data_IF_965304740986
#
_entry.id   IF_965304740986
#
_cell.length_a   1.000
_cell.length_b   1.000
_cell.length_c   1.000
_cell.angle_alpha   90.00
_cell.angle_beta   90.00
_cell.angle_gamma   90.00
#
_symmetry.space_group_name_H-M   'P 1'
#
loop_
_entity.id
_entity.type
_entity.pdbx_description
1 polymer ?
#
# COMPACT_ATOMS: atom_id res chain seq x y z
N UNK A 1 8.51 -33.06 -40.67
CA UNK A 1 9.18 -32.07 -40.25
C UNK A 1 9.10 -31.23 -38.74
N UNK A 2 9.54 -32.28 -37.70
CA UNK A 2 9.10 -31.72 -36.05
C UNK A 2 10.53 -30.66 -35.82
N UNK A 3 10.01 -29.20 -35.99
CA UNK A 3 10.97 -28.25 -35.36
C UNK A 3 10.08 -27.59 -35.02
N UNK A 4 9.19 -27.90 -34.15
CA UNK A 4 8.06 -27.08 -33.18
C UNK A 4 8.60 -27.08 -31.51
N UNK A 5 9.02 -28.05 -30.89
CA UNK A 5 9.54 -27.82 -29.67
C UNK A 5 10.77 -26.90 -29.39
N UNK A 6 12.01 -26.69 -30.04
CA UNK A 6 12.99 -25.90 -30.06
C UNK A 6 12.63 -24.59 -29.83
N UNK A 7 11.55 -24.15 -30.52
CA UNK A 7 11.00 -22.90 -31.19
C UNK A 7 10.40 -22.54 -30.07
N UNK A 8 9.59 -23.20 -29.40
CA UNK A 8 8.76 -23.24 -28.45
C UNK A 8 9.23 -22.67 -26.96
N UNK A 9 10.46 -23.93 -26.78
CA UNK A 9 11.39 -23.21 -26.01
C UNK A 9 12.20 -22.33 -25.23
N UNK A 10 12.51 -21.81 -27.08
CA UNK A 10 13.58 -20.63 -26.85
C UNK A 10 12.31 -19.20 -27.05
N UNK A 11 10.80 -19.57 -27.49
CA UNK A 11 9.98 -18.23 -27.50
C UNK A 11 10.27 -18.26 -25.30
N UNK A 12 9.60 -19.09 -24.85
CA UNK A 12 9.54 -19.04 -23.37
C UNK A 12 10.51 -18.09 -22.43
N UNK A 13 11.93 -18.71 -22.89
CA UNK A 13 13.04 -18.47 -22.67
C UNK A 13 13.05 -16.84 -22.82
N UNK A 14 12.61 -16.40 -24.36
CA UNK A 14 12.66 -15.22 -24.53
C UNK A 14 11.91 -14.44 -23.72
N UNK A 15 10.48 -14.53 -23.50
CA UNK A 15 9.32 -14.30 -23.06
C UNK A 15 9.53 -13.96 -21.24
N UNK A 16 10.07 -15.23 -20.65
CA UNK A 16 10.70 -14.88 -19.55
C UNK A 16 11.83 -13.91 -18.82
N UNK A 17 12.66 -13.24 -20.04
CA UNK A 17 13.65 -11.95 -19.56
C UNK A 17 13.02 -10.63 -20.52
N UNK A 18 11.66 -11.02 -21.02
CA UNK A 18 11.16 -9.85 -21.41
C UNK A 18 10.41 -8.56 -20.38
N UNK A 19 10.66 -7.64 -20.48
CA UNK A 19 9.95 -6.58 -19.34
C UNK A 19 8.26 -7.27 -19.30
N UNK A 20 7.80 -6.77 -18.17
CA UNK A 20 6.51 -7.05 -18.09
C UNK A 20 5.65 -6.35 -18.77
N UNK A 21 5.57 -5.45 -18.67
CA UNK A 21 4.82 -4.55 -19.76
C UNK A 21 4.81 -4.65 -21.33
N UNK A 22 6.44 -4.94 -21.93
CA UNK A 22 6.24 -6.04 -23.02
C UNK A 22 5.57 -6.76 -23.20
N UNK A 23 5.58 -7.42 -22.74
CA UNK A 23 4.75 -9.13 -22.25
C UNK A 23 3.38 -9.07 -22.69
N UNK A 24 2.82 -8.65 -21.79
CA UNK A 24 1.68 -7.26 -21.67
C UNK A 24 0.98 -7.22 -22.99
N UNK A 25 1.57 -6.28 -23.44
CA UNK A 25 1.11 -5.42 -24.88
C UNK A 25 1.40 -6.44 -25.64
N UNK A 26 2.57 -7.36 -25.97
CA UNK A 26 2.37 -8.36 -26.86
C UNK A 26 1.82 -8.94 -26.91
N UNK A 27 1.22 -9.93 -25.94
CA UNK A 27 -0.06 -11.07 -25.36
C UNK A 27 -1.61 -10.36 -25.85
N UNK A 28 -1.20 -9.42 -25.90
CA UNK A 28 -2.49 -8.51 -26.34
C UNK A 28 -2.93 -8.46 -27.92
N UNK A 29 -1.62 -7.99 -28.60
CA UNK A 29 -1.65 -7.68 -29.77
C UNK A 29 -1.03 -9.16 -30.38
N UNK A 30 -1.20 -10.29 -29.90
CA UNK A 30 -0.55 -11.65 -31.10
C UNK A 30 -1.47 -12.62 -30.41
N UNK A 31 -2.60 -12.80 -30.21
CA UNK A 31 -3.32 -14.19 -29.54
C UNK A 31 -2.63 -15.39 -29.48
N UNK A 32 -1.69 -15.46 -30.88
CA UNK A 32 -0.96 -16.84 -30.74
C UNK A 32 0.25 -17.36 -29.70
N UNK A 33 0.33 -15.73 -29.15
CA UNK A 33 1.73 -16.39 -27.95
C UNK A 33 1.08 -16.16 -26.58
N UNK A 34 -0.50 -15.78 -26.48
CA UNK A 34 -1.12 -15.38 -25.30
C UNK A 34 -1.20 -16.18 -23.94
N UNK A 35 -1.37 -17.82 -24.34
CA UNK A 35 -1.37 -18.94 -23.71
C UNK A 35 0.22 -19.71 -22.96
N UNK A 36 0.79 -19.12 -23.88
CA UNK A 36 2.79 -19.33 -23.65
C UNK A 36 3.22 -17.97 -22.77
N UNK A 37 2.61 -16.82 -22.78
CA UNK A 37 3.16 -15.65 -22.41
C UNK A 37 2.32 -16.09 -20.75
N UNK A 38 1.11 -16.34 -20.82
CA UNK A 38 0.73 -16.49 -19.77
C UNK A 38 0.89 -17.49 -18.82
N UNK A 39 1.35 -18.45 -19.40
CA UNK A 39 1.69 -19.68 -18.73
C UNK A 39 3.40 -19.46 -17.57
N UNK A 40 3.54 -18.44 -18.09
CA UNK A 40 4.97 -17.92 -17.52
C UNK A 40 4.84 -17.47 -16.32
N UNK A 41 5.26 -17.76 -15.30
CA UNK A 41 5.30 -16.74 -13.97
C UNK A 41 5.94 -15.24 -14.32
N UNK A 42 4.74 -14.13 -13.95
CA UNK A 42 4.94 -12.95 -13.86
C UNK A 42 5.99 -12.33 -12.81
N UNK A 43 7.38 -11.95 -13.14
CA UNK A 43 7.92 -11.34 -11.91
C UNK A 43 7.75 -10.03 -12.13
N UNK A 44 7.51 -9.10 -11.32
CA UNK A 44 7.20 -7.01 -11.23
C UNK A 44 8.30 -6.89 -9.76
N UNK A 45 9.43 -6.10 -10.06
CA UNK A 45 9.49 -4.97 -9.62
C UNK A 45 8.52 -4.76 -8.40
N UNK A 46 7.42 -3.80 -9.04
CA UNK A 46 6.37 -3.15 -8.14
C UNK A 46 5.40 -3.50 -8.95
N UNK A 47 4.25 -3.84 -8.31
CA UNK A 47 3.00 -3.80 -8.29
C UNK A 47 2.07 -2.59 -7.25
N UNK A 48 1.17 -2.09 -7.95
CA UNK A 48 0.01 -1.41 -7.44
C UNK A 48 -1.31 -1.17 -7.75
N UNK A 49 -2.80 -1.85 -6.81
CA UNK A 49 -3.78 -2.34 -7.17
C UNK A 49 -4.47 -1.04 -6.73
N UNK A 50 -5.34 -0.37 -7.13
CA UNK A 50 -6.53 0.67 -6.64
C UNK A 50 -7.74 0.57 -7.41
N UNK A 51 -8.50 1.69 -7.04
CA UNK A 51 -10.17 1.23 -7.33
C UNK A 51 -10.40 1.44 -8.66
N UNK A 52 -9.64 2.07 -9.79
CA UNK A 52 -9.61 2.24 -11.12
C UNK A 52 -7.98 2.63 -11.50
N UNK A 53 -6.69 2.22 -10.83
CA UNK A 53 -5.25 1.97 -11.54
C UNK A 53 -4.93 0.89 -11.13
N UNK A 54 -3.93 0.61 -11.98
CA UNK A 54 -2.63 -0.37 -11.55
C UNK A 54 -2.08 0.12 -11.88
N UNK A 55 -0.73 0.13 -11.23
CA UNK A 55 0.81 0.37 -11.42
C UNK A 55 1.74 -1.23 -11.93
N UNK A 56 2.56 -1.37 -13.21
CA UNK A 56 3.17 -2.19 -13.06
C UNK A 56 4.58 -1.37 -13.17
N UNK A 57 5.42 -1.88 -12.58
CA UNK A 57 6.88 -1.66 -12.59
C UNK A 57 6.82 0.08 -12.38
N UNK A 58 7.60 0.94 -13.52
CA UNK A 58 7.15 2.21 -13.56
C UNK A 58 5.72 2.57 -14.86
N UNK A 59 5.54 2.08 -14.85
CA UNK A 59 3.90 2.13 -16.17
C UNK A 59 2.52 2.41 -14.84
N UNK A 60 1.76 3.42 -15.06
CA UNK A 60 0.64 3.46 -14.43
C UNK A 60 -0.31 3.43 -15.62
N UNK A 61 -1.06 2.60 -15.16
CA UNK A 61 -2.23 2.31 -16.12
C UNK A 61 -3.88 2.72 -15.31
N UNK A 62 -4.49 3.47 -16.11
CA UNK A 62 -5.28 4.21 -15.38
C UNK A 62 -6.79 4.23 -16.26
N UNK A 63 -7.76 3.61 -15.72
CA UNK A 63 -9.05 3.78 -16.59
C UNK A 63 -9.97 5.30 -15.61
N UNK A 64 -10.36 6.29 -16.58
CA UNK A 64 -11.25 7.39 -15.90
C UNK A 64 -12.35 7.36 -17.15
N UNK A 65 -13.03 7.87 -16.12
CA UNK A 65 -14.70 8.80 -17.38
C UNK A 65 -14.22 9.90 -17.40
N UNK A 66 -14.41 10.43 -18.62
CA UNK A 66 -13.82 11.40 -19.44
C UNK A 66 -15.18 12.19 -20.49
N UNK A 67 -15.71 12.85 -20.24
CA UNK A 67 -17.12 13.99 -20.78
C UNK A 67 -16.23 14.74 -21.39
N UNK A 68 -16.69 14.89 -23.38
CA UNK A 68 -16.57 15.50 -24.14
C UNK A 68 -17.45 16.22 -24.38
N UNK A 69 -17.75 17.31 -24.72
CA UNK A 69 -18.61 18.68 -24.90
C UNK A 69 -18.71 19.27 -26.19
N UNK A 70 -19.72 19.37 -27.02
CA UNK A 70 -20.19 19.85 -28.18
C UNK A 70 -19.39 20.96 -28.28
N UNK A 71 -18.42 21.15 -29.39
CA UNK A 71 -17.67 22.72 -29.18
C UNK A 71 -16.53 23.12 -28.81
N UNK A 72 -15.97 22.01 -27.51
CA UNK A 72 -14.72 21.86 -26.82
C UNK A 72 -13.84 20.77 -27.41
N UNK A 73 -12.36 20.99 -27.35
CA UNK A 73 -11.23 20.04 -27.89
C UNK A 73 -11.01 19.66 -26.89
N UNK A 74 -11.01 19.95 -24.98
CA UNK A 74 -10.59 19.85 -24.16
C UNK A 74 -11.64 18.74 -23.26
N UNK A 75 -10.99 17.63 -23.06
CA UNK A 75 -11.32 16.52 -22.10
C UNK A 75 -11.01 17.24 -20.75
N UNK A 76 -12.35 17.42 -19.78
CA UNK A 76 -12.07 16.95 -18.52
C UNK A 76 -12.24 15.91 -17.25
N UNK A 77 -11.17 15.59 -16.96
CA UNK A 77 -10.86 14.11 -15.79
C UNK A 77 -11.64 14.70 -15.00
N UNK A 78 -12.54 13.37 -14.02
CA UNK A 78 -13.23 14.33 -13.13
C UNK A 78 -12.54 12.76 -12.07
N UNK A 79 -12.43 13.43 -10.75
CA UNK A 79 -12.63 12.97 -9.15
C UNK A 79 -13.97 12.54 -8.64
N UNK A 80 -14.88 12.16 -9.32
CA UNK A 80 -16.32 12.07 -8.75
C UNK A 80 -16.74 10.75 -9.24
N UNK A 81 -17.79 10.17 -8.28
CA UNK A 81 -18.11 8.92 -8.01
C UNK A 81 -19.55 9.38 -8.94
N UNK A 82 -19.67 8.13 -9.95
CA UNK A 82 -21.66 8.54 -10.95
C UNK A 82 -21.87 7.19 -10.58
N UNK A 83 -23.72 7.48 -10.81
CA UNK A 83 -24.33 6.68 -10.98
C UNK A 83 -24.54 5.63 -11.83
N UNK A 84 -25.06 4.60 -12.28
CA UNK A 84 -25.23 4.26 -13.24
C UNK A 84 -25.64 4.49 -14.57
N UNK A 85 -26.04 5.98 -14.95
CA UNK A 85 -26.12 6.74 -15.92
C UNK A 85 -24.99 7.75 -16.21
N UNK A 86 -23.63 7.58 -15.43
CA UNK A 86 -22.38 9.20 -15.51
C UNK A 86 -22.81 10.26 -15.09
N UNK A 87 -23.76 10.63 -14.20
CA UNK A 87 -24.57 11.50 -13.56
C UNK A 87 -23.68 11.76 -11.80
N UNK A 88 -22.84 12.91 -11.66
CA UNK A 88 -22.54 12.96 -10.42
C UNK A 88 -23.07 12.41 -9.41
N UNK A 89 -22.77 11.88 -8.19
CA UNK A 89 -23.53 11.45 -7.27
C UNK A 89 -23.36 12.74 -6.18
N UNK A 90 -24.49 13.69 -6.06
CA UNK A 90 -23.88 14.69 -5.41
C UNK A 90 -23.62 15.11 -3.42
N UNK A 91 -22.73 15.39 -3.42
CA UNK A 91 -22.74 15.63 -1.98
C UNK A 91 -23.76 16.06 -0.80
N UNK A 92 -24.59 15.28 -0.24
CA UNK A 92 -25.74 16.31 0.69
C UNK A 92 -26.70 15.89 0.55
N UNK A 93 -26.75 14.12 0.36
CA UNK A 93 -28.18 13.62 -0.05
C UNK A 93 -29.26 13.61 1.44
N UNK A 94 -28.39 14.45 2.86
CA UNK A 94 -29.54 14.63 3.83
C UNK A 94 -30.85 15.46 3.50
N UNK A 95 -31.86 14.95 3.88
CA UNK A 95 -33.34 15.70 4.26
C UNK A 95 -33.55 16.99 4.32
N UNK A 96 -34.00 17.80 3.70
CA UNK A 96 -34.20 19.35 4.01
C UNK A 96 -35.02 19.21 5.19
N UNK A 97 -35.28 20.03 5.91
CA UNK A 97 -35.76 19.78 7.44
C UNK A 97 -36.72 21.15 7.19
N UNK A 98 -37.79 20.93 7.74
CA UNK A 98 -38.07 22.41 8.32
C UNK A 98 -37.91 23.73 8.77
N UNK A 99 -37.37 24.78 7.64
CA UNK A 99 -36.86 25.97 8.89
C UNK A 99 -35.57 26.39 7.34
N UNK A 100 -35.16 25.34 6.72
CA UNK A 100 -34.40 25.26 5.77
C UNK A 100 -34.29 25.88 4.26
N UNK A 101 -33.80 26.26 3.43
CA UNK A 101 -33.00 27.22 2.68
C UNK A 101 -32.47 26.44 1.91
N UNK A 102 -32.63 25.77 0.93
CA UNK A 102 -31.67 24.90 -0.18
C UNK A 102 -30.90 26.43 -1.13
N UNK A 103 -29.61 26.66 -1.35
CA UNK A 103 -28.95 26.95 -2.12
C UNK A 103 -28.76 25.45 -3.12
N UNK A 104 -29.36 24.33 -3.73
CA UNK A 104 -28.32 23.70 -4.24
C UNK A 104 -28.93 24.20 -5.87
N UNK A 105 -28.05 24.60 -6.45
CA UNK A 105 -28.43 24.49 -7.97
C UNK A 105 -29.01 23.41 -8.46
N UNK A 106 -30.27 22.88 -8.90
CA UNK A 106 -30.65 22.27 -9.16
C UNK A 106 -30.17 21.72 -10.34
N UNK A 107 -28.97 21.36 -11.13
CA UNK A 107 -28.76 20.58 -12.15
C UNK A 107 -29.15 19.22 -12.47
N UNK A 108 -30.30 19.09 -11.89
CA UNK A 108 -31.09 18.21 -12.23
C UNK A 108 -31.68 17.50 -13.38
N UNK A 109 -30.89 17.99 -14.56
CA UNK A 109 -31.13 17.20 -16.38
C UNK A 109 -32.23 16.53 -16.29
N UNK A 110 -32.39 14.95 -14.90
CA UNK A 110 -33.14 14.53 -15.00
C UNK A 110 -34.83 14.93 -15.19
N UNK A 111 -34.96 16.13 -14.22
CA UNK A 111 -36.20 16.11 -14.27
C UNK A 111 -37.05 16.80 -15.74
N UNK A 112 -35.93 16.74 -16.54
CA UNK A 112 -36.53 17.69 -17.61
C UNK A 112 -36.10 17.22 -19.43
N UNK A 113 -35.87 15.57 -19.03
CA UNK A 113 -35.55 14.88 -20.35
C UNK A 113 -34.63 15.24 -21.23
N UNK A 114 -33.78 16.06 -20.71
CA UNK A 114 -32.98 16.87 -21.86
C UNK A 114 -31.72 15.96 -21.96
N UNK A 115 -31.71 15.96 -23.84
CA UNK A 115 -30.42 14.94 -24.37
C UNK A 115 -28.98 15.50 -23.36
N UNK A 116 -28.24 14.80 -23.07
CA UNK A 116 -26.55 14.86 -22.06
C UNK A 116 -26.19 16.46 -23.02
N UNK A 117 -25.44 17.18 -22.16
CA UNK A 117 -24.68 17.90 -23.11
C UNK A 117 -23.54 17.51 -23.34
N UNK A 118 -22.99 16.18 -22.99
CA UNK A 118 -21.70 15.71 -23.50
C UNK A 118 -21.77 14.58 -23.66
N UNK A 119 -20.92 14.19 -24.82
CA UNK A 119 -21.04 12.59 -24.65
C UNK A 119 -19.49 12.30 -23.52
N UNK A 120 -20.37 11.03 -22.85
CA UNK A 120 -18.99 10.16 -22.20
C UNK A 120 -18.73 9.02 -22.37
N UNK A 121 -17.01 9.20 -22.05
CA UNK A 121 -16.52 7.91 -22.75
C UNK A 121 -15.32 7.38 -21.66
N UNK A 122 -14.91 6.13 -21.53
CA UNK A 122 -14.42 4.69 -20.61
C UNK A 122 -12.93 5.01 -21.47
N UNK A 123 -11.78 5.70 -20.68
CA UNK A 123 -10.38 6.00 -21.32
C UNK A 123 -9.26 5.22 -20.55
N UNK A 124 -8.46 4.59 -21.23
CA UNK A 124 -7.61 3.78 -20.70
C UNK A 124 -6.61 4.81 -20.68
N UNK A 125 -5.58 5.01 -20.24
CA UNK A 125 -4.26 5.74 -20.56
C UNK A 125 -3.07 5.12 -19.46
N UNK A 126 -1.94 5.83 -19.99
CA UNK A 126 -0.86 5.03 -19.56
C UNK A 126 -0.11 6.65 -18.43
N UNK A 127 0.41 6.30 -17.78
CA UNK A 127 1.54 7.71 -16.74
C UNK A 127 2.66 7.08 -17.05
N UNK A 128 3.63 7.31 -18.06
CA UNK A 128 5.26 7.16 -17.85
C UNK A 128 5.88 8.73 -17.36
N UNK A 129 6.81 8.34 -16.11
CA UNK A 129 7.73 9.77 -16.11
C UNK A 129 6.67 11.64 -15.93
N UNK A 130 5.65 11.18 -15.87
CA UNK A 130 4.25 12.55 -15.18
C UNK A 130 4.04 12.73 -17.12
N UNK A 131 3.96 12.20 -17.89
CA UNK A 131 3.46 12.22 -19.40
C UNK A 131 1.93 11.20 -19.13
N UNK A 132 0.94 11.61 -19.17
CA UNK A 132 0.00 10.96 -19.72
C UNK A 132 -0.37 10.67 -20.82
N UNK A 133 -0.35 9.21 -21.47
CA UNK A 133 -0.65 8.71 -22.97
C UNK A 133 -1.89 8.22 -22.71
N UNK A 134 -3.28 8.11 -23.99
CA UNK A 134 -4.07 7.91 -24.03
C UNK A 134 -4.09 6.68 -24.45
N UNK A 135 -4.44 5.48 -24.35
CA UNK A 135 -4.66 4.28 -25.21
C UNK A 135 -5.48 3.64 -25.87
N UNK A 136 -6.74 3.77 -25.28
CA UNK A 136 -7.68 3.75 -25.85
C UNK A 136 -8.92 4.61 -25.13
N UNK A 137 -9.98 4.64 -26.51
CA UNK A 137 -11.60 4.98 -25.64
C UNK A 137 -12.32 4.57 -26.02
N UNK A 138 -13.55 4.75 -25.45
CA UNK A 138 -14.57 4.01 -25.59
C UNK A 138 -15.19 4.49 -25.44
N UNK A 139 -17.31 4.67 -25.76
CA UNK A 139 -18.56 5.32 -25.44
C UNK A 139 -18.72 4.33 -24.41
N UNK A 140 -19.04 5.07 -23.32
CA UNK A 140 -19.38 5.05 -21.82
C UNK A 140 -20.82 3.93 -22.04
N UNK A 141 -20.55 2.76 -22.24
CA UNK A 141 -21.52 1.93 -22.29
C UNK A 141 -21.72 0.99 -21.55
N UNK A 142 -20.77 1.03 -20.48
CA UNK A 142 -21.00 0.14 -19.34
C UNK A 142 -20.44 1.12 -17.93
N UNK A 143 -20.34 0.38 -16.74
CA UNK A 143 -20.30 1.15 -16.01
C UNK A 143 -18.09 0.86 -15.54
N UNK A 144 -17.95 2.28 -15.11
CA UNK A 144 -16.45 2.05 -15.41
C UNK A 144 -15.74 0.72 -14.25
N UNK A 145 -16.40 0.71 -13.43
CA UNK A 145 -15.94 -0.59 -12.36
C UNK A 145 -16.20 -1.58 -13.23
N UNK A 146 -16.61 -2.22 -14.15
CA UNK A 146 -16.80 -3.13 -14.64
C UNK A 146 -15.79 -3.22 -15.60
N UNK A 147 -15.78 -2.31 -16.21
CA UNK A 147 -13.88 -1.63 -17.32
C UNK A 147 -13.14 -2.22 -16.89
N UNK A 148 -12.55 -1.07 -14.90
CA UNK A 148 -11.27 -1.90 -14.59
C UNK A 148 -11.38 -2.93 -14.06
N UNK A 149 -12.77 -3.99 -13.78
CA UNK A 149 -12.42 -5.36 -13.30
C UNK A 149 -12.06 -6.20 -14.83
N UNK A 150 -12.31 -5.98 -15.96
CA UNK A 150 -11.85 -7.05 -17.27
C UNK A 150 -10.90 -6.50 -17.87
N UNK A 151 -9.99 -5.32 -17.18
CA UNK A 151 -8.85 -4.86 -17.79
C UNK A 151 -8.47 -5.33 -16.39
N UNK A 152 -8.07 -5.67 -15.37
CA UNK A 152 -7.44 -6.56 -14.49
C UNK A 152 -7.58 -7.99 -14.90
N UNK A 153 -8.77 -8.88 -15.29
CA UNK A 153 -8.80 -9.84 -15.67
C UNK A 153 -7.97 -9.92 -17.30
N UNK A 154 -7.66 -9.29 -17.90
CA UNK A 154 -6.53 -9.09 -18.70
C UNK A 154 -5.22 -9.46 -18.54
N UNK A 155 -5.06 -8.49 -17.68
CA UNK A 155 -3.57 -8.62 -17.05
C UNK A 155 -3.92 -9.47 -16.27
N UNK A 156 -4.43 -10.11 -15.01
CA UNK A 156 -3.85 -10.86 -14.08
C UNK A 156 -3.99 -12.39 -14.35
N UNK A 157 -4.86 -12.82 -15.28
CA UNK A 157 -5.94 -14.13 -15.09
C UNK A 157 -5.30 -14.94 -15.61
N UNK A 158 -5.52 -16.15 -15.53
CA UNK A 158 -4.91 -17.56 -16.04
C UNK A 158 -3.53 -17.11 -15.57
N UNK A 159 -2.68 -17.00 -15.05
CA UNK A 159 -1.44 -16.67 -14.61
C UNK A 159 -1.58 -17.66 -13.52
N UNK A 160 -0.15 -18.20 -13.17
CA UNK A 160 0.26 -18.96 -11.93
C UNK A 160 0.54 -17.94 -11.08
N UNK A 161 1.19 -18.06 -10.10
CA UNK A 161 1.28 -17.04 -8.75
C UNK A 161 2.21 -15.96 -9.90
N UNK A 162 1.50 -15.28 -9.27
CA UNK A 162 2.80 -13.47 -9.48
C UNK A 162 3.52 -13.05 -8.92
N UNK A 163 4.75 -13.13 -8.99
CA UNK A 163 5.70 -12.87 -8.10
C UNK A 163 6.16 -11.52 -8.19
N UNK A 164 6.65 -10.93 -7.19
CA UNK A 164 5.91 -9.50 -6.59
C UNK A 164 7.00 -9.04 -5.82
N UNK A 165 8.35 -8.51 -6.26
CA UNK A 165 9.16 -7.53 -4.79
C UNK A 165 7.94 -7.03 -4.14
N UNK A 166 7.96 -5.96 -4.87
CA UNK A 166 7.13 -4.65 -4.13
C UNK A 166 5.75 -4.83 -4.40
N UNK A 167 4.73 -5.02 -3.56
CA UNK A 167 3.14 -4.84 -3.88
C UNK A 167 2.59 -3.56 -2.75
N UNK A 168 2.01 -2.93 -3.01
CA UNK A 168 1.34 -1.97 -2.46
C UNK A 168 -0.21 -2.25 -3.16
N UNK A 169 -1.16 -2.23 -1.62
CA UNK A 169 -2.66 -2.50 -1.59
C UNK A 169 -3.49 -1.33 -0.50
N UNK A 170 -3.51 -0.54 -1.41
CA UNK A 170 -3.97 1.26 -0.82
C UNK A 170 -5.12 1.59 -1.48
N UNK A 171 -6.04 0.68 -1.74
CA UNK A 171 -7.61 0.77 -2.61
C UNK A 171 -8.39 1.37 -1.63
N UNK A 172 -9.12 2.25 -1.69
CA UNK A 172 -10.41 2.95 -1.14
C UNK A 172 -11.85 2.19 -1.09
N UNK A 173 -11.79 1.68 -2.15
CA UNK A 173 -13.44 0.70 -2.03
C UNK A 173 -13.44 -0.44 -2.10
N UNK A 174 -13.08 -1.10 -3.45
CA UNK A 174 -12.93 -2.54 -3.92
C UNK A 174 -11.86 -2.85 -5.12
N UNK A 175 -11.09 -3.91 -4.24
CA UNK A 175 -10.21 -4.54 -5.41
C UNK A 175 -10.35 -5.27 -6.62
N UNK A 176 -11.40 -4.71 -7.62
CA UNK A 176 -11.47 -5.32 -9.00
C UNK A 176 -10.53 -6.65 -9.63
N UNK A 177 -10.20 -7.33 -8.48
CA UNK A 177 -9.01 -8.84 -9.66
C UNK A 177 -9.75 -10.03 -9.90
N UNK A 178 -9.27 -10.44 -10.68
CA UNK A 178 -9.78 -11.93 -11.40
C UNK A 178 -9.84 -13.18 -10.22
N UNK A 179 -10.35 -13.85 -10.35
CA UNK A 179 -11.05 -14.96 -9.31
C UNK A 179 -9.94 -15.78 -9.22
N UNK A 180 -8.93 -15.97 -7.76
CA UNK A 180 -8.05 -17.19 -8.26
C UNK A 180 -6.71 -16.67 -8.37
N UNK A 181 -6.56 -15.06 -8.29
CA UNK A 181 -5.29 -14.60 -8.32
C UNK A 181 -4.51 -14.57 -7.06
N UNK A 182 -3.08 -15.24 -7.26
CA UNK A 182 -2.39 -15.56 -6.38
C UNK A 182 -0.93 -14.47 -6.34
N UNK A 183 -0.66 -14.03 -5.22
CA UNK A 183 0.52 -13.29 -5.57
C UNK A 183 1.24 -13.65 -4.56
N UNK A 184 2.89 -13.99 -4.64
CA UNK A 184 3.72 -14.10 -3.79
C UNK A 184 4.29 -12.80 -3.43
N UNK A 185 4.65 -12.12 -2.75
CA UNK A 185 5.05 -10.92 -2.43
C UNK A 185 6.49 -10.81 -1.46
N UNK A 186 7.63 -9.85 -1.80
CA UNK A 186 8.67 -9.85 -1.01
C UNK A 186 8.35 -9.01 0.66
N UNK A 187 7.84 -7.82 -0.16
CA UNK A 187 7.20 -7.15 0.68
C UNK A 187 5.73 -6.18 0.39
N UNK A 188 5.29 -5.92 1.37
CA UNK A 188 3.68 -5.33 1.50
C UNK A 188 3.33 -4.14 2.19
N UNK A 189 2.80 -3.22 1.46
CA UNK A 189 2.35 -1.76 1.75
C UNK A 189 0.51 -2.30 1.70
N UNK A 190 0.07 -2.03 3.43
CA UNK A 190 -1.89 -2.21 3.11
C UNK A 190 -1.98 -1.66 4.40
N UNK A 191 -3.61 -0.90 4.08
CA UNK A 191 -4.08 -0.46 5.41
C UNK A 191 -4.44 -1.40 6.13
N UNK A 192 -4.40 -1.15 7.51
CA UNK A 192 -4.82 -2.03 8.47
C UNK A 192 -6.28 -3.01 8.55
N UNK A 193 -6.90 -2.12 8.33
CA UNK A 193 -8.58 -2.89 7.96
C UNK A 193 -8.36 -3.90 6.41
N UNK A 194 -7.39 -4.10 5.80
CA UNK A 194 -7.53 -4.78 4.53
C UNK A 194 -6.63 -5.67 4.95
N UNK A 195 -5.77 -6.31 5.57
CA UNK A 195 -4.67 -7.23 5.96
C UNK A 195 -5.15 -8.72 5.59
N UNK A 196 -6.53 -8.94 6.39
CA UNK A 196 -7.18 -10.03 6.22
C UNK A 196 -7.56 -10.17 4.96
N UNK A 197 -8.40 -9.48 4.13
CA UNK A 197 -8.79 -9.91 3.03
C UNK A 197 -7.46 -9.46 2.02
N UNK A 198 -5.96 -9.04 2.07
CA UNK A 198 -4.90 -8.84 1.42
C UNK A 198 -4.60 -10.32 1.24
N UNK A 199 -4.70 -11.07 2.81
CA UNK A 199 -3.91 -12.29 3.17
C UNK A 199 -4.38 -13.19 1.97
N UNK A 200 -5.73 -13.21 2.06
CA UNK A 200 -6.66 -14.43 0.91
C UNK A 200 -5.80 -14.45 -0.15
N UNK A 201 -5.55 -13.48 -0.93
CA UNK A 201 -4.94 -13.70 -2.77
C UNK A 201 -3.34 -13.99 -2.09
N UNK A 202 -2.27 -14.00 -1.24
CA UNK A 202 -1.11 -13.94 -0.84
C UNK A 202 -0.88 -15.27 -0.75
N UNK A 203 -0.02 -15.75 -1.70
CA UNK A 203 1.04 -17.44 -1.13
C UNK A 203 1.86 -17.22 -0.50
N UNK A 204 1.74 -17.65 1.13
CA UNK A 204 3.05 -17.37 2.00
C UNK A 204 2.62 -16.32 2.37
N UNK A 205 4.23 -16.04 3.83
CA UNK A 205 4.25 -14.64 4.16
C UNK A 205 5.18 -13.96 3.86
N UNK A 206 5.36 -12.22 4.35
CA UNK A 206 6.17 -11.52 3.59
C UNK A 206 7.46 -10.84 4.39
N UNK A 207 8.45 -10.44 4.06
CA UNK A 207 9.84 -10.40 4.68
C UNK A 207 9.56 -9.05 4.95
N UNK A 208 9.39 -8.10 4.63
CA UNK A 208 8.54 -6.76 5.12
C UNK A 208 6.83 -6.64 4.90
N UNK A 209 6.79 -6.10 5.97
CA UNK A 209 5.28 -5.42 6.37
C UNK A 209 5.02 -4.28 6.33
N UNK A 210 4.58 -3.16 5.34
CA UNK A 210 4.04 -1.53 5.69
C UNK A 210 3.02 -1.93 6.01
N UNK A 211 2.49 -1.21 7.38
CA UNK A 211 1.15 -1.00 7.84
C UNK A 211 0.48 0.84 7.75
N UNK A 212 0.15 1.02 6.48
CA UNK A 212 -0.27 2.56 5.99
C UNK A 212 -1.38 2.74 6.92
N UNK A 213 -0.77 4.44 7.11
CA UNK A 213 -2.31 4.95 8.40
C UNK A 213 -3.32 4.72 7.99
N UNK A 214 -4.32 4.16 9.29
CA UNK A 214 -5.55 4.27 8.98
C UNK A 214 -6.29 4.70 10.37
N UNK A 215 -7.07 5.11 10.50
CA UNK A 215 -7.68 5.74 11.95
C UNK A 215 -8.65 4.66 11.70
N UNK A 216 -8.38 3.98 13.52
CA UNK A 216 -9.55 3.37 14.33
C UNK A 216 -9.72 1.85 13.83
N UNK A 217 -8.51 1.30 12.95
CA UNK A 217 -8.84 -0.29 13.26
C UNK A 217 -8.10 -0.96 14.32
N UNK A 218 -8.90 -1.64 14.71
CA UNK A 218 -8.98 -2.74 15.92
C UNK A 218 -8.50 -4.20 15.35
N UNK A 219 -7.22 -4.15 16.42
CA UNK A 219 -6.23 -5.60 16.38
C UNK A 219 -5.71 -6.98 15.50
N UNK A 220 -5.44 -5.54 14.48
CA UNK A 220 -4.91 -5.66 12.74
C UNK A 220 -3.71 -6.08 13.57
N UNK A 221 -2.36 -6.14 14.17
CA UNK A 221 -1.70 -6.13 14.50
C UNK A 221 -1.44 -8.05 15.03
N UNK A 222 -2.56 -8.14 15.57
CA UNK A 222 -3.02 -10.13 16.18
C UNK A 222 -2.87 -10.49 14.74
N UNK A 223 -2.93 -10.38 13.72
CA UNK A 223 -3.28 -10.88 11.98
C UNK A 223 -1.97 -11.29 11.54
N UNK A 224 -1.98 -13.15 11.09
CA UNK A 224 -0.31 -14.07 10.65
C UNK A 224 -0.20 -13.26 10.05
N UNK A 225 -0.16 -12.08 9.38
CA UNK A 225 0.20 -11.75 8.01
C UNK A 225 1.58 -10.37 9.13
N UNK A 226 1.00 -10.00 10.07
CA UNK A 226 1.76 -9.12 10.77
C UNK A 226 2.50 -9.83 11.86
N UNK A 227 2.14 -11.02 12.45
CA UNK A 227 3.13 -12.03 13.41
C UNK A 227 4.01 -12.05 12.93
N UNK A 228 3.53 -12.84 11.50
CA UNK A 228 5.26 -14.00 10.37
C UNK A 228 6.21 -12.61 10.16
N UNK A 229 5.90 -11.52 9.89
CA UNK A 229 7.10 -10.56 9.04
C UNK A 229 8.32 -10.58 9.70
N UNK A 230 9.21 -10.77 8.98
CA UNK A 230 10.80 -10.48 9.64
C UNK A 230 10.65 -8.82 9.96
N UNK A 231 10.34 -8.01 9.22
CA UNK A 231 10.40 -6.73 9.54
C UNK A 231 8.82 -5.63 9.20
N UNK A 232 8.38 -5.08 10.72
CA UNK A 232 6.96 -4.64 10.68
C UNK A 232 7.61 -3.12 10.71
N UNK A 233 6.65 -2.31 9.86
CA UNK A 233 6.80 -0.65 9.70
C UNK A 233 5.54 0.05 9.72
N UNK A 234 4.91 0.36 11.42
CA UNK A 234 3.85 1.05 11.20
C UNK A 234 3.98 2.69 11.02
N UNK A 235 3.13 3.08 10.20
CA UNK A 235 2.52 4.16 10.21
C UNK A 235 1.24 5.09 11.04
N UNK A 236 0.78 4.51 11.88
CA UNK A 236 -0.76 4.51 12.34
C UNK A 236 -0.47 5.89 13.82
N UNK A 237 -1.25 6.18 14.27
CA UNK A 237 -1.52 7.63 15.32
C UNK A 237 -2.39 6.54 16.33
N UNK A 238 -2.06 5.26 16.74
CA UNK A 238 -2.60 4.50 17.99
C UNK A 238 -2.07 5.61 19.52
N UNK A 239 -2.96 5.71 20.12
CA UNK A 239 -2.68 5.85 21.77
C UNK A 239 -1.21 5.66 22.55
N UNK A 240 -0.67 6.45 23.29
CA UNK A 240 0.50 5.38 23.99
C UNK A 240 0.19 4.47 24.41
N UNK A 241 -1.02 3.79 25.37
CA UNK A 241 -1.81 2.74 26.40
C UNK A 241 -1.82 1.74 25.18
N UNK A 242 -2.41 2.08 23.85
CA UNK A 242 -2.81 0.93 22.65
C UNK A 242 -1.37 0.81 22.06
N UNK A 243 -0.02 1.64 21.78
CA UNK A 243 1.10 1.37 21.10
C UNK A 243 1.74 0.57 22.29
N UNK A 244 2.08 0.87 23.15
CA UNK A 244 2.65 -0.20 24.65
C UNK A 244 2.15 -1.90 24.62
N UNK A 245 0.83 -1.62 24.13
CA UNK A 245 -0.18 -3.27 23.88
C UNK A 245 0.35 -3.78 22.38
N UNK A 246 0.32 -2.80 21.56
CA UNK A 246 1.21 -3.57 20.03
C UNK A 246 2.66 -4.05 20.47
N UNK A 247 3.63 -3.14 21.03
CA UNK A 247 5.04 -3.57 21.02
C UNK A 247 5.61 -4.44 21.76
N UNK A 248 4.15 -4.92 22.74
CA UNK A 248 4.76 -6.00 23.63
C UNK A 248 4.71 -7.24 22.86
N UNK A 249 3.16 -6.97 21.93
CA UNK A 249 2.96 -8.81 21.07
C UNK A 249 3.41 -8.70 19.56
N UNK A 250 4.37 -7.54 19.39
CA UNK A 250 5.39 -7.73 17.74
C UNK A 250 6.22 -8.63 18.02
N UNK A 251 6.24 -10.04 17.71
CA UNK A 251 7.52 -11.07 17.66
C UNK A 251 8.29 -10.63 16.88
N UNK A 252 8.34 -9.16 15.78
CA UNK A 252 9.16 -9.85 14.77
C UNK A 252 10.55 -9.25 14.75
N UNK A 253 11.43 -9.77 13.88
CA UNK A 253 12.71 -9.15 14.34
C UNK A 253 13.06 -8.05 14.24
N UNK A 254 12.42 -7.23 13.81
CA UNK A 254 12.96 -5.51 13.09
C UNK A 254 11.38 -5.10 13.34
N UNK A 255 11.41 -4.20 13.92
CA UNK A 255 9.83 -3.22 14.32
C UNK A 255 10.42 -1.65 14.30
N UNK A 256 9.77 -1.35 13.07
CA UNK A 256 9.84 -0.03 12.69
C UNK A 256 8.32 0.85 13.31
N UNK A 257 8.67 1.82 14.27
CA UNK A 257 7.43 2.01 14.84
C UNK A 257 7.11 3.57 14.73
N UNK A 258 6.57 3.96 14.20
CA UNK A 258 6.16 5.54 13.35
C UNK A 258 5.09 5.90 13.80
N UNK A 259 4.85 6.61 15.13
CA UNK A 259 3.42 7.01 15.84
C UNK A 259 3.16 8.49 15.46
N UNK A 260 1.94 8.78 14.13
CA UNK A 260 2.05 10.38 14.05
C UNK A 260 1.41 11.02 14.90
N UNK A 261 0.90 10.43 16.08
CA UNK A 261 0.61 11.62 17.46
C UNK A 261 2.13 11.99 17.94
N UNK A 262 1.91 13.35 18.05
CA UNK A 262 2.79 13.83 18.98
C UNK A 262 3.22 12.56 20.59
N UNK A 263 3.95 12.71 21.01
CA UNK A 263 4.03 11.58 22.32
C UNK A 263 4.98 12.45 23.27
N UNK A 264 4.75 12.70 24.25
CA UNK A 264 5.87 12.95 25.35
C UNK A 264 6.87 12.29 25.31
N UNK A 265 8.01 12.89 26.08
CA UNK A 265 9.41 12.50 26.77
C UNK A 265 8.89 10.62 27.11
N UNK A 266 8.17 11.02 27.86
CA UNK A 266 7.84 9.81 29.30
C UNK A 266 6.87 8.65 28.50
N UNK A 267 6.34 9.29 27.61
CA UNK A 267 5.40 8.44 26.96
C UNK A 267 6.30 7.73 25.50
N UNK A 268 7.05 8.09 25.11
CA UNK A 268 8.34 7.38 24.17
C UNK A 268 9.45 6.45 25.16
N UNK A 269 9.57 6.87 25.99
CA UNK A 269 10.57 6.24 27.34
C UNK A 269 9.22 4.46 27.64
N UNK A 270 7.77 4.93 27.95
CA UNK A 270 6.81 3.92 28.27
C UNK A 270 6.95 2.94 27.17
N UNK A 271 6.82 3.15 25.56
CA UNK A 271 6.61 2.42 24.71
C UNK A 271 7.94 1.47 24.56
N UNK A 272 9.57 2.29 24.86
CA UNK A 272 10.51 1.09 24.70
C UNK A 272 11.00 -0.06 26.17
N UNK A 273 10.25 0.54 27.28
CA UNK A 273 9.91 -0.30 28.28
C UNK A 273 8.65 -1.33 28.01
N UNK A 274 8.13 -1.16 27.16
CA UNK A 274 6.62 -2.18 27.05
C UNK A 274 7.47 -3.10 26.09
N UNK A 275 8.15 -2.70 25.40
CA UNK A 275 8.79 -3.35 24.12
C UNK A 275 10.00 -4.49 25.01
N UNK A 276 10.53 -3.74 25.56
CA UNK A 276 11.30 -4.42 26.36
C UNK A 276 10.74 -5.59 27.99
N UNK A 277 9.72 -5.01 28.09
CA UNK A 277 8.91 -5.79 28.85
C UNK A 277 8.81 -7.21 28.67
N UNK A 278 9.20 -7.94 27.54
CA UNK A 278 8.59 -9.38 26.76
C UNK A 278 10.38 -9.75 26.16
N UNK A 279 10.69 -11.08 26.57
CA UNK A 279 11.76 -11.35 26.08
C UNK A 279 11.78 -11.67 24.52
N UNK A 280 13.07 -10.96 23.94
CA UNK A 280 13.43 -11.35 22.82
C UNK A 280 14.49 -11.95 22.52
N UNK A 281 14.48 -11.79 21.08
CA UNK A 281 15.66 -12.84 20.45
C UNK A 281 17.06 -11.74 20.24
N UNK A 282 18.69 -12.13 20.10
CA UNK A 282 19.28 -11.33 20.01
C UNK A 282 19.57 -10.84 18.85
N UNK A 283 19.56 -10.13 18.70
CA UNK A 283 19.64 -8.89 17.36
C UNK A 283 18.47 -9.01 16.81
N UNK A 284 17.21 -8.90 17.67
CA UNK A 284 15.45 -7.99 17.69
C UNK A 284 15.91 -6.04 17.54
N UNK A 285 15.35 -5.76 17.19
CA UNK A 285 15.57 -4.27 16.67
C UNK A 285 14.21 -3.40 16.95
N UNK A 286 14.09 -2.49 17.72
CA UNK A 286 12.70 -1.69 17.64
C UNK A 286 13.49 -0.45 16.99
N UNK A 287 12.69 0.54 16.35
CA UNK A 287 12.91 1.40 15.67
C UNK A 287 11.83 2.56 16.28
N UNK A 288 12.26 3.77 17.15
CA UNK A 288 10.83 4.81 17.16
C UNK A 288 11.11 6.11 16.87
N UNK A 289 9.74 6.05 15.92
CA UNK A 289 10.69 7.44 15.33
C UNK A 289 10.02 8.32 16.28
N UNK A 290 10.61 9.77 16.21
CA UNK A 290 10.33 10.94 16.91
C UNK A 290 10.48 12.21 16.14
N UNK A 291 9.30 12.95 16.88
CA UNK A 291 8.48 13.84 16.27
C UNK A 291 9.74 15.22 16.53
N UNK A 292 10.59 15.40 17.19
CA UNK A 292 11.04 16.27 17.37
C UNK A 292 12.55 16.13 17.42
N UNK A 293 13.90 16.38 16.94
CA UNK A 293 15.12 16.46 17.94
C UNK A 293 15.68 16.56 19.06
N UNK A 294 15.12 17.30 20.15
CA UNK A 294 14.55 17.55 21.48
C UNK A 294 14.56 15.82 22.35
N UNK A 295 13.51 15.58 21.66
CA UNK A 295 12.71 13.67 22.35
C UNK A 295 14.21 13.60 22.08
N UNK A 296 15.38 13.41 21.34
CA UNK A 296 16.25 12.21 21.15
C UNK A 296 16.94 12.45 22.75
N UNK A 297 17.77 13.59 23.00
CA UNK A 297 18.27 13.37 23.95
C UNK A 297 17.86 13.60 25.25
N UNK A 298 16.49 13.86 25.19
CA UNK A 298 15.36 13.70 26.27
C UNK A 298 15.39 12.07 26.67
N UNK A 299 14.93 11.88 26.18
CA UNK A 299 14.29 9.84 25.79
C UNK A 299 15.80 9.11 26.60
N UNK A 300 17.06 9.54 25.55
CA UNK A 300 18.07 8.36 26.38
C UNK A 300 18.61 9.27 27.99
N UNK A 301 18.39 10.62 28.36
CA UNK A 301 18.81 10.85 29.88
C UNK A 301 18.03 10.44 30.94
N UNK A 302 16.44 10.14 30.02
CA UNK A 302 15.43 9.44 31.21
C UNK A 302 15.71 7.92 31.36
N UNK A 303 15.58 7.30 30.18
CA UNK A 303 15.63 5.83 30.13
C UNK A 303 17.27 5.31 30.73
N UNK A 304 18.37 6.34 30.91
CA UNK A 304 19.77 6.08 31.75
C UNK A 304 19.70 6.21 33.37
N UNK A 305 18.33 6.61 33.72
CA UNK A 305 18.08 7.05 34.70
C UNK A 305 17.03 5.78 35.31
N UNK A 306 16.31 5.27 34.68
CA UNK A 306 15.66 3.93 34.97
C UNK A 306 16.40 2.56 34.72
N UNK A 307 17.23 2.47 33.74
CA UNK A 307 17.77 1.00 33.70
C UNK A 307 19.44 1.27 34.16
N UNK A 308 20.10 0.02 35.25
CA UNK A 308 21.21 -0.27 35.03
C UNK A 308 22.70 0.03 33.82
N UNK A 309 23.02 1.36 33.73
CA UNK A 309 24.13 1.52 32.83
C UNK A 309 25.07 0.68 32.66
N UNK A 310 25.37 -0.14 31.79
CA UNK A 310 26.48 -0.69 31.83
C UNK A 310 27.85 0.10 30.93
N UNK A 311 27.61 0.41 29.58
CA UNK A 311 28.68 1.48 28.99
C UNK A 311 27.97 2.66 28.33
N UNK A 312 28.70 3.65 28.29
CA UNK A 312 28.59 4.80 27.38
C UNK A 312 29.31 4.72 26.35
N UNK A 313 28.51 5.09 25.18
CA UNK A 313 30.24 5.41 24.17
C UNK A 313 29.03 6.74 23.73
N UNK A 314 29.95 7.09 22.30
CA UNK A 314 29.34 8.86 21.51
C UNK A 314 28.11 8.78 21.54
N UNK A 315 27.67 7.58 20.75
CA UNK A 315 26.46 7.59 20.21
C UNK A 315 25.51 6.55 20.63
N UNK A 316 26.03 5.86 21.34
CA UNK A 316 25.37 4.72 22.00
C UNK A 316 25.23 4.45 23.66
N UNK A 317 24.44 4.18 24.27
CA UNK A 317 24.02 3.58 25.53
C UNK A 317 23.93 1.87 25.37
N UNK A 318 24.72 1.11 26.03
CA UNK A 318 24.46 0.14 26.67
C UNK A 318 23.84 -0.09 28.07
N UNK A 319 22.84 -0.63 27.93
CA UNK A 319 21.91 -0.83 29.57
C UNK A 319 21.32 -2.40 29.53
N UNK A 320 21.50 -3.19 30.64
CA UNK A 320 21.02 -4.17 31.48
C UNK A 320 19.34 -3.97 31.51
N UNK A 321 18.53 -4.64 30.45
CA UNK A 321 17.22 -4.80 30.66
C UNK A 321 16.97 -5.62 32.00
N UNK A 322 15.49 -5.66 32.25
CA UNK A 322 14.65 -5.90 33.47
C UNK A 322 15.21 -8.29 33.04
N UNK A 323 15.44 -8.11 32.35
CA UNK A 323 15.37 -9.87 32.36
C UNK A 323 17.07 -10.27 32.04
N UNK A 324 17.89 -9.56 32.81
CA UNK A 324 19.00 -9.49 32.15
C UNK A 324 19.86 -9.19 30.62
N UNK A 325 18.91 -9.22 30.12
CA UNK A 325 19.40 -9.01 28.46
C UNK A 325 20.32 -7.63 28.37
N UNK A 326 21.35 -7.44 27.95
CA UNK A 326 22.17 -6.54 27.23
C UNK A 326 21.17 -5.55 26.07
N UNK A 327 21.09 -4.19 26.01
CA UNK A 327 20.32 -3.58 24.75
C UNK A 327 21.43 -2.29 24.76
N UNK A 328 21.48 -2.04 23.43
CA UNK A 328 22.05 -1.13 22.82
C UNK A 328 21.13 -0.19 22.22
N UNK A 329 20.97 0.98 22.71
CA UNK A 329 19.88 2.27 22.44
C UNK A 329 21.24 3.27 21.87
N UNK A 330 20.64 3.45 20.67
CA UNK A 330 21.14 4.32 19.55
C UNK A 330 20.75 5.42 19.09
N UNK A 331 21.28 6.79 18.71
CA UNK A 331 20.61 7.72 17.89
C UNK A 331 20.71 7.49 16.83
N UNK A 332 19.19 7.29 15.41
CA UNK A 332 19.30 7.23 14.75
C UNK A 332 19.03 8.47 13.74
N UNK A 333 19.38 8.44 12.20
CA UNK A 333 18.31 9.69 11.22
C UNK A 333 17.57 8.82 10.53
N UNK A 334 16.10 8.83 10.54
CA UNK A 334 15.43 7.85 9.42
C UNK A 334 15.85 8.24 8.16
N UNK A 335 16.39 7.27 7.22
CA UNK A 335 17.04 7.16 6.01
C UNK A 335 15.96 7.37 5.01
N UNK A 336 14.50 6.81 5.45
CA UNK A 336 13.16 6.64 4.43
C UNK A 336 12.64 7.83 3.91
N UNK A 337 13.52 8.66 2.97
CA UNK A 337 12.70 9.87 2.31
C UNK A 337 11.19 10.10 2.88
N UNK A 338 10.26 8.45 2.69
CA UNK A 338 8.99 8.64 2.75
C UNK A 338 8.04 9.25 4.12
N UNK A 339 9.14 8.67 5.29
CA UNK A 339 9.09 9.14 6.63
C UNK A 339 8.57 10.33 7.53
N UNK A 340 7.46 10.71 7.80
CA UNK A 340 7.23 12.26 8.28
C UNK A 340 8.57 12.70 9.26
N UNK A 341 8.70 11.13 10.05
CA UNK A 341 9.56 11.62 11.44
C UNK A 341 11.47 11.76 10.63
N UNK A 342 12.20 12.59 11.09
CA UNK A 342 13.34 12.54 10.42
C UNK A 342 14.22 12.40 11.46
N UNK A 343 14.25 11.76 12.95
CA UNK A 343 14.63 11.42 13.73
C UNK A 343 14.31 9.74 14.91
N UNK A 344 15.16 8.59 15.00
CA UNK A 344 14.68 7.73 15.53
C UNK A 344 15.65 7.32 16.78
N UNK A 345 14.75 6.73 17.61
CA UNK A 345 15.44 5.85 18.66
C UNK A 345 15.91 4.45 18.42
N UNK A 346 16.84 4.00 18.10
CA UNK A 346 17.19 2.79 17.64
C UNK A 346 16.96 2.13 19.04
N UNK A 347 17.01 0.51 19.44
CA UNK A 347 16.50 -0.10 20.45
C UNK A 347 17.33 -1.81 20.16
N UNK A 348 18.17 -2.33 20.33
CA UNK A 348 18.67 -3.49 19.83
C UNK A 348 19.35 -4.22 21.27
N UNK A 349 18.19 -5.80 21.04
CA UNK A 349 18.52 -6.85 21.96
C UNK A 349 20.29 -7.48 21.38
N UNK A 350 21.28 -7.18 22.17
CA UNK A 350 22.59 -7.84 22.28
C UNK A 350 23.09 -9.01 23.27
N UNK A 351 24.09 -9.40 22.81
CA UNK A 351 24.50 -10.62 23.03
C UNK A 351 25.37 -10.56 24.79
N UNK A 352 24.76 -10.90 25.96
CA UNK A 352 25.33 -10.60 27.24
C UNK A 352 26.69 -10.42 27.35
#
# INVERSE_FOLDING_TARGET
MKSQPVLYDRLKTIISHMDANLRIKMSQRMPSIRTTEKAIPLKLRYLSISDSTVEINDVRYELGVYRGYPNEDVLHGLEIDFDRFGFDIPSGSDPILPGDISVRTDTDERRHNLPSPFNSYIQLSTMEDGEVTPLQRLAYTRELYKAVKHFNHILFANRPVIQVNELVCLANEVYRIPVGLKISANDLTVRPSQIASIATMLEGDVNTLRVFREYNAKNWWQHRLVQNAKEVITEDSPSAEKSCLMLKTFGNKIVRFYNLLILTTEQYCELIESWMSVKREVGSELWIGLHAKTHRDDVLAIIQTRLEVVRRDERSVRLRGTNGTQIEVCEEVCVDETMRHRWAVKVKIIEN
#
